data_IF_569283405553
#
_entry.id   IF_569283405553
#
_cell.length_a   1.000
_cell.length_b   1.000
_cell.length_c   1.000
_cell.angle_alpha   90.00
_cell.angle_beta   90.00
_cell.angle_gamma   90.00
#
_symmetry.space_group_name_H-M   'P 1'
#
loop_
_entity.id
_entity.type
_entity.pdbx_description
1 polymer ?
#
# COMPACT_ATOMS: atom_id res chain seq x y z
N UNK A 1 -5.97 21.93 -3.19
CA UNK A 1 -4.95 20.91 -3.99
C UNK A 1 -4.88 20.65 -2.85
N UNK A 2 -4.21 19.31 -2.39
CA UNK A 2 -3.38 18.84 -1.38
C UNK A 2 -1.90 18.79 -1.55
N UNK A 3 -1.23 19.58 -1.14
CA UNK A 3 -0.05 18.93 -0.91
C UNK A 3 0.55 17.68 -0.46
N UNK A 4 1.32 17.01 -1.75
CA UNK A 4 1.31 15.57 -1.64
C UNK A 4 2.48 15.63 -0.46
N UNK A 5 2.81 15.56 0.91
CA UNK A 5 3.89 16.16 1.58
C UNK A 5 5.00 14.80 1.30
N UNK A 6 4.49 13.62 0.89
CA UNK A 6 5.91 13.00 0.96
C UNK A 6 6.47 13.24 -0.42
N UNK A 7 6.31 13.71 -1.20
CA UNK A 7 6.55 14.77 -2.67
C UNK A 7 8.16 15.96 -2.37
N UNK A 8 7.86 16.23 -1.05
CA UNK A 8 8.59 17.54 -0.34
C UNK A 8 9.60 17.69 0.82
N UNK A 9 9.85 16.25 1.00
CA UNK A 9 10.25 16.02 2.30
C UNK A 9 12.28 15.37 1.62
N UNK A 10 13.25 16.51 2.10
CA UNK A 10 14.57 15.98 1.98
C UNK A 10 14.84 14.36 2.26
N UNK A 11 15.61 13.80 1.16
CA UNK A 11 15.68 12.32 1.57
C UNK A 11 17.37 12.77 2.64
N UNK A 12 17.09 12.09 4.09
CA UNK A 12 18.35 12.41 4.78
C UNK A 12 19.00 10.77 5.35
N UNK A 13 20.56 10.84 5.07
CA UNK A 13 20.98 9.53 5.39
C UNK A 13 22.31 10.19 5.46
N UNK A 14 23.61 8.72 5.86
CA UNK A 14 25.07 9.52 6.24
C UNK A 14 25.19 10.90 5.26
N UNK A 15 25.88 11.45 6.00
CA UNK A 15 26.57 12.54 5.76
C UNK A 15 25.39 14.59 5.06
N UNK A 16 24.25 13.62 5.76
CA UNK A 16 23.09 14.97 5.61
C UNK A 16 23.33 15.93 6.94
N UNK A 17 22.83 16.94 7.09
CA UNK A 17 23.57 18.03 7.69
C UNK A 17 22.37 18.87 8.08
N UNK A 18 22.14 19.76 9.25
CA UNK A 18 21.56 20.46 9.33
C UNK A 18 19.84 19.93 10.50
N UNK A 19 18.76 21.59 10.52
CA UNK A 19 18.22 21.43 11.66
C UNK A 19 16.93 20.08 11.45
N UNK A 20 16.87 19.62 10.18
CA UNK A 20 15.90 18.82 9.94
C UNK A 20 16.46 17.15 10.55
N UNK A 21 17.88 16.99 10.69
CA UNK A 21 18.81 16.09 11.30
C UNK A 21 18.47 16.51 12.68
N UNK A 22 18.38 17.42 12.98
CA UNK A 22 18.27 17.34 14.25
C UNK A 22 17.06 17.13 14.93
N UNK A 23 15.89 17.56 14.44
CA UNK A 23 14.34 17.19 14.47
C UNK A 23 14.62 15.86 14.79
N UNK A 24 14.70 15.15 13.25
CA UNK A 24 14.84 13.47 13.84
C UNK A 24 15.52 12.99 14.88
N UNK A 25 16.70 13.26 15.14
CA UNK A 25 17.72 12.61 16.48
C UNK A 25 16.57 12.98 17.35
N UNK A 26 16.45 14.27 17.76
CA UNK A 26 15.14 14.05 19.14
C UNK A 26 13.93 13.48 19.21
N UNK A 27 13.53 13.57 17.32
CA UNK A 27 12.06 12.72 17.53
C UNK A 27 12.61 11.23 17.98
N UNK A 28 13.64 10.40 16.99
CA UNK A 28 14.24 9.62 17.66
C UNK A 28 14.72 9.21 18.95
N UNK A 29 14.69 9.83 20.16
CA UNK A 29 15.33 10.12 21.29
C UNK A 29 13.52 9.89 21.83
N UNK A 30 12.61 10.37 21.66
CA UNK A 30 11.88 10.49 22.35
C UNK A 30 10.29 9.48 22.19
N UNK A 31 10.96 8.58 20.88
CA UNK A 31 10.82 7.36 20.54
C UNK A 31 11.03 6.08 21.84
N UNK A 32 11.83 6.63 22.60
CA UNK A 32 12.74 5.71 23.30
C UNK A 32 14.47 4.88 22.96
N UNK A 33 14.60 5.57 21.46
CA UNK A 33 15.78 5.33 21.27
C UNK A 33 17.00 5.14 22.20
N UNK A 34 17.63 4.13 22.28
CA UNK A 34 18.66 3.47 23.59
C UNK A 34 19.73 3.03 22.64
N UNK A 35 21.54 3.66 22.73
CA UNK A 35 21.29 5.08 23.63
C UNK A 35 21.10 6.09 22.58
N UNK A 36 20.95 7.05 23.74
CA UNK A 36 20.40 8.47 23.48
C UNK A 36 20.93 8.94 22.35
N UNK A 37 20.59 9.69 21.32
CA UNK A 37 21.64 10.39 20.21
C UNK A 37 21.82 11.55 20.72
N UNK A 38 22.95 12.76 20.70
CA UNK A 38 23.03 13.82 20.79
C UNK A 38 22.46 14.61 19.26
N UNK A 39 21.34 15.19 19.32
CA UNK A 39 21.16 16.19 18.75
C UNK A 39 21.76 17.34 18.01
N UNK A 40 22.96 16.91 17.16
CA UNK A 40 23.91 18.16 16.78
C UNK A 40 23.59 18.24 15.56
N UNK A 41 22.94 18.03 14.74
CA UNK A 41 22.23 17.82 13.53
C UNK A 41 22.84 16.95 12.45
N UNK A 42 23.83 16.59 12.81
CA UNK A 42 24.71 15.34 11.55
C UNK A 42 24.46 14.00 12.11
N UNK A 43 23.79 13.71 10.51
CA UNK A 43 23.54 12.14 10.08
C UNK A 43 24.44 11.43 10.20
N UNK A 44 25.47 10.69 11.45
CA UNK A 44 26.65 10.09 11.28
C UNK A 44 25.94 8.55 11.48
N UNK A 45 26.77 7.65 11.79
CA UNK A 45 26.50 6.68 11.68
C UNK A 45 25.57 5.78 13.33
N UNK A 46 25.72 6.63 14.26
CA UNK A 46 24.70 6.64 14.64
C UNK A 46 23.55 6.76 14.78
N UNK A 47 23.09 8.26 14.15
CA UNK A 47 21.80 8.27 13.75
C UNK A 47 21.14 7.36 12.91
N UNK A 48 22.24 6.97 11.64
CA UNK A 48 21.88 5.83 10.81
C UNK A 48 21.45 4.75 11.27
N UNK A 49 22.17 3.94 12.32
CA UNK A 49 21.58 2.91 13.44
C UNK A 49 20.45 3.20 14.10
N UNK A 50 20.22 4.48 14.58
CA UNK A 50 18.67 4.70 15.65
C UNK A 50 17.65 4.66 14.44
N UNK A 51 17.65 5.27 13.17
CA UNK A 51 16.81 5.10 12.45
C UNK A 51 16.42 3.91 11.83
N UNK A 52 17.47 3.03 11.14
CA UNK A 52 17.03 1.66 11.27
C UNK A 52 16.45 0.96 12.08
N UNK A 53 16.46 1.32 13.75
CA UNK A 53 15.68 0.45 14.78
C UNK A 53 14.75 1.06 14.41
N UNK A 54 14.22 2.59 14.45
CA UNK A 54 13.14 2.98 14.23
C UNK A 54 12.20 2.65 13.26
N UNK A 55 12.72 2.33 11.89
CA UNK A 55 12.47 1.40 10.58
C UNK A 55 11.53 -0.22 11.49
N UNK A 56 12.88 -0.77 11.72
CA UNK A 56 12.72 -1.58 12.37
C UNK A 56 11.12 -1.73 13.39
N UNK A 57 11.33 -0.94 14.21
CA UNK A 57 9.98 -1.11 15.10
C UNK A 57 8.63 -0.88 14.24
N UNK A 58 8.61 -0.01 13.33
CA UNK A 58 7.60 0.79 12.86
C UNK A 58 7.58 -0.34 11.39
N UNK A 59 7.80 -1.09 11.33
CA UNK A 59 7.72 -2.47 10.11
C UNK A 59 7.97 -1.63 9.02
N UNK A 60 8.99 -0.54 8.72
CA UNK A 60 9.50 0.01 7.45
C UNK A 60 10.10 -0.59 6.67
N UNK A 61 10.66 -0.06 5.80
CA UNK A 61 11.96 -0.59 5.06
C UNK A 61 13.27 -0.41 5.98
N UNK A 62 14.08 -1.32 6.23
CA UNK A 62 15.01 -0.09 7.70
C UNK A 62 16.17 -0.11 6.73
N UNK A 63 16.12 0.97 6.09
CA UNK A 63 17.61 0.88 4.95
C UNK A 63 18.40 2.42 5.79
N UNK A 64 17.84 2.59 6.73
CA UNK A 64 18.85 4.10 7.45
C UNK A 64 18.58 5.21 7.46
N UNK A 65 17.41 5.57 5.60
CA UNK A 65 17.60 6.78 5.00
C UNK A 65 16.02 7.18 5.64
N UNK A 66 16.09 8.30 6.14
CA UNK A 66 14.65 9.63 6.57
C UNK A 66 13.87 9.73 5.08
N UNK A 67 13.80 8.86 4.06
CA UNK A 67 12.36 9.19 3.18
C UNK A 67 11.19 9.35 3.74
N UNK A 68 10.34 10.24 3.17
CA UNK A 68 9.27 10.69 3.48
C UNK A 68 8.32 10.13 4.05
N UNK A 69 7.99 8.81 3.88
CA UNK A 69 7.49 8.03 5.01
C UNK A 69 8.22 7.81 6.18
N UNK A 70 8.86 7.38 6.45
CA UNK A 70 9.47 7.47 7.27
C UNK A 70 9.58 8.34 8.05
N UNK A 71 10.01 9.68 7.92
CA UNK A 71 9.36 11.09 8.53
C UNK A 71 8.16 11.30 8.68
N UNK A 72 7.12 10.80 7.96
CA UNK A 72 5.68 11.50 8.75
C UNK A 72 5.51 10.21 9.77
N UNK A 73 6.49 8.60 9.72
CA UNK A 73 5.64 7.85 11.02
C UNK A 73 6.77 8.67 12.23
N UNK A 74 7.63 9.14 12.10
CA UNK A 74 8.47 9.75 12.85
C UNK A 74 8.17 10.68 13.31
N UNK A 75 7.43 11.72 12.58
CA UNK A 75 7.11 13.23 13.13
C UNK A 75 5.56 13.06 13.33
N UNK A 76 4.37 12.40 12.56
CA UNK A 76 3.18 12.79 13.05
C UNK A 76 2.95 11.28 14.40
N UNK A 77 3.39 12.23 15.68
CA UNK A 77 2.64 11.69 16.52
C UNK A 77 0.95 11.81 17.22
N UNK A 78 0.59 12.15 16.21
CA UNK A 78 -1.17 12.47 15.86
C UNK A 78 -1.63 11.60 15.15
N UNK A 79 -2.63 11.89 14.36
CA UNK A 79 -3.42 11.47 13.60
C UNK A 79 -2.97 11.62 11.92
N UNK A 80 -2.48 10.95 11.69
CA UNK A 80 -2.50 11.47 10.09
C UNK A 80 -3.70 10.44 8.92
N UNK A 81 -4.21 10.90 7.84
CA UNK A 81 -5.06 9.83 7.21
C UNK A 81 -4.92 10.53 6.08
N UNK A 82 -4.27 9.73 4.77
CA UNK A 82 -4.91 10.02 3.65
C UNK A 82 -5.56 9.15 2.65
N UNK A 83 -6.16 9.09 2.10
CA UNK A 83 -7.25 8.49 0.90
C UNK A 83 -7.49 9.21 -0.41
N UNK A 84 -7.39 7.90 -1.59
CA UNK A 84 -8.08 8.07 -2.68
C UNK A 84 -9.37 8.68 -2.47
N UNK A 85 -10.27 9.29 -3.65
CA UNK A 85 -11.64 9.03 -3.88
C UNK A 85 -12.06 7.58 -3.40
N UNK A 86 -13.01 7.08 -2.18
CA UNK A 86 -13.12 6.60 -1.93
C UNK A 86 -13.73 5.48 -2.45
N UNK A 87 -13.35 3.79 -3.04
CA UNK A 87 -13.97 3.40 -4.06
C UNK A 87 -15.73 2.68 -3.48
N UNK A 88 -16.18 2.62 -5.22
CA UNK A 88 -17.42 2.10 -4.51
C UNK A 88 -17.43 0.95 -3.73
N UNK A 89 -18.30 0.73 -3.11
CA UNK A 89 -18.16 -1.13 -2.42
C UNK A 89 -18.97 -1.78 -3.48
N UNK A 90 -18.71 -2.78 -3.90
CA UNK A 90 -18.85 -3.95 -4.69
C UNK A 90 -19.25 -5.14 -4.19
N UNK A 91 -20.28 -5.46 -3.29
CA UNK A 91 -20.42 -6.56 -2.71
C UNK A 91 -20.25 -7.81 -3.89
N UNK A 92 -19.62 -8.76 -3.10
CA UNK A 92 -19.37 -10.19 -3.78
C UNK A 92 -20.70 -10.75 -3.49
N UNK A 93 -21.61 -10.63 -4.56
CA UNK A 93 -23.24 -11.77 -4.19
C UNK A 93 -23.27 -12.92 -3.93
N UNK A 94 -22.11 -13.84 -4.68
CA UNK A 94 -21.89 -15.28 -4.81
C UNK A 94 -20.56 -15.28 -3.90
N UNK A 95 -20.44 -16.66 -3.51
CA UNK A 95 -19.11 -17.08 -3.01
C UNK A 95 -17.95 -16.97 -3.89
N UNK A 96 -17.12 -16.47 -3.95
CA UNK A 96 -15.59 -16.57 -4.67
C UNK A 96 -15.94 -15.52 -6.22
N UNK A 97 -16.42 -14.92 -5.66
CA UNK A 97 -16.45 -13.40 -6.37
C UNK A 97 -15.55 -12.21 -6.19
N UNK A 98 -15.14 -12.28 -5.17
CA UNK A 98 -14.24 -11.31 -4.41
C UNK A 98 -13.25 -10.74 -5.80
N UNK A 99 -12.40 -11.18 -6.04
CA UNK A 99 -11.89 -10.81 -7.13
C UNK A 99 -12.65 -10.05 -8.80
N UNK A 100 -13.28 -10.31 -8.61
CA UNK A 100 -14.55 -9.55 -9.73
C UNK A 100 -14.59 -8.02 -9.00
N UNK A 101 -15.43 -8.50 -8.07
CA UNK A 101 -15.77 -7.33 -7.23
C UNK A 101 -15.17 -6.24 -6.88
N UNK A 102 -13.85 -7.12 -6.28
CA UNK A 102 -12.71 -5.69 -6.20
C UNK A 102 -12.25 -4.99 -7.26
N UNK A 103 -11.83 -5.79 -8.28
CA UNK A 103 -11.48 -5.28 -10.04
C UNK A 103 -12.64 -3.89 -10.28
N UNK A 104 -13.94 -4.30 -10.14
CA UNK A 104 -15.38 -3.45 -10.59
C UNK A 104 -15.08 -2.51 -9.97
N UNK A 105 -14.85 -2.30 -8.52
CA UNK A 105 -14.73 -1.17 -7.33
C UNK A 105 -13.70 -0.42 -7.66
N UNK A 106 -12.20 -1.14 -8.35
CA UNK A 106 -11.07 -0.56 -8.99
C UNK A 106 -11.83 1.04 -10.00
N UNK A 107 -12.42 0.01 -11.09
CA UNK A 107 -12.68 -0.07 -12.28
C UNK A 107 -13.65 1.35 -12.10
N UNK A 108 -14.67 1.55 -11.23
CA UNK A 108 -15.80 2.51 -10.88
C UNK A 108 -15.43 3.67 -10.00
N UNK A 109 -14.19 3.44 -8.88
CA UNK A 109 -13.47 5.07 -8.46
C UNK A 109 -13.26 5.91 -9.55
N UNK A 110 -12.49 6.87 -8.95
CA UNK A 110 -12.33 8.43 -9.79
C UNK A 110 -11.28 8.50 -10.45
N UNK A 111 -10.26 7.74 -11.15
CA UNK A 111 -9.50 7.69 -12.82
C UNK A 111 -9.84 7.71 -13.77
N UNK A 112 -9.37 8.87 -14.49
CA UNK A 112 -9.22 9.23 -15.87
C UNK A 112 -9.41 7.93 -17.09
N UNK A 113 -9.88 7.79 -17.81
CA UNK A 113 -9.32 6.77 -19.08
C UNK A 113 -9.99 5.33 -19.30
N UNK A 114 -10.14 4.50 -17.93
CA UNK A 114 -10.57 3.46 -17.56
C UNK A 114 -11.54 2.83 -17.78
N UNK A 115 -12.16 1.69 -18.64
CA UNK A 115 -13.46 0.58 -19.07
C UNK A 115 -14.15 1.01 -17.46
N UNK A 116 -15.35 1.11 -18.00
CA UNK A 116 -16.43 0.70 -16.61
C UNK A 116 -16.48 -0.28 -17.13
N UNK A 117 -16.17 -1.61 -16.08
CA UNK A 117 -16.21 -2.79 -16.09
C UNK A 117 -17.92 -3.50 -14.77
N UNK A 118 -18.24 -4.27 -15.30
CA UNK A 118 -19.08 -5.09 -13.77
C UNK A 118 -18.51 -5.91 -13.58
N UNK A 119 -18.68 -6.81 -12.64
CA UNK A 119 -18.70 -8.26 -12.21
C UNK A 119 -19.16 -8.72 -13.44
N UNK A 120 -20.16 -9.34 -14.34
CA UNK A 120 -20.58 -9.87 -15.48
C UNK A 120 -19.59 -9.60 -16.09
N UNK A 121 -19.60 -8.47 -16.44
CA UNK A 121 -17.97 -8.35 -17.87
C UNK A 121 -16.83 -8.79 -17.42
N UNK A 122 -17.04 -9.04 -16.26
CA UNK A 122 -15.65 -9.45 -15.47
C UNK A 122 -15.48 -10.96 -15.70
N UNK A 123 -16.45 -11.68 -15.40
CA UNK A 123 -17.03 -13.04 -15.74
C UNK A 123 -17.04 -13.32 -17.14
N UNK A 124 -17.26 -12.73 -17.63
CA UNK A 124 -17.51 -13.16 -19.25
C UNK A 124 -15.85 -13.21 -20.04
N UNK A 125 -15.62 -11.94 -19.75
CA UNK A 125 -13.87 -11.61 -19.58
C UNK A 125 -12.83 -12.77 -19.33
N UNK A 126 -13.23 -13.32 -18.25
CA UNK A 126 -12.24 -14.07 -17.48
C UNK A 126 -12.59 -15.61 -17.46
N UNK A 127 -13.79 -16.18 -18.20
CA UNK A 127 -14.56 -16.94 -18.74
C UNK A 127 -13.66 -18.52 -18.53
N UNK A 128 -12.33 -18.49 -20.21
CA UNK A 128 -11.61 -19.75 -19.67
C UNK A 128 -11.00 -20.08 -18.78
N UNK A 129 -10.89 -19.17 -17.51
CA UNK A 129 -9.87 -19.32 -16.29
C UNK A 129 -10.54 -19.56 -15.29
N UNK A 130 -12.34 -19.60 -15.45
CA UNK A 130 -12.87 -19.91 -14.14
C UNK A 130 -12.98 -21.42 -13.94
N UNK A 131 -13.53 -21.65 -12.83
CA UNK A 131 -13.45 -23.21 -11.96
C UNK A 131 -15.42 -22.87 -12.00
N UNK A 132 -16.42 -23.63 -12.01
CA UNK A 132 -17.72 -23.45 -12.37
C UNK A 132 -18.21 -22.68 -10.88
N UNK A 133 -17.46 -22.68 -9.82
CA UNK A 133 -17.96 -21.82 -8.40
C UNK A 133 -17.44 -20.48 -8.96
N UNK A 134 -16.84 -20.68 -9.81
CA UNK A 134 -16.23 -18.67 -9.88
C UNK A 134 -14.82 -18.27 -9.34
N UNK A 135 -14.01 -19.37 -9.13
CA UNK A 135 -13.21 -19.39 -8.39
C UNK A 135 -12.07 -19.58 -9.70
N UNK A 136 -10.90 -18.28 -9.53
CA UNK A 136 -9.85 -18.40 -9.98
C UNK A 136 -8.50 -18.42 -9.67
N UNK A 137 -7.68 -19.03 -10.49
CA UNK A 137 -6.20 -18.73 -9.77
C UNK A 137 -5.34 -17.20 -9.28
N UNK A 138 -4.56 -17.09 -8.82
CA UNK A 138 -3.69 -16.14 -8.72
C UNK A 138 -2.75 -15.77 -10.19
N UNK A 139 -2.58 -16.72 -11.16
CA UNK A 139 -1.83 -16.84 -12.18
C UNK A 139 -2.60 -16.39 -13.52
N UNK A 140 -4.08 -16.86 -13.34
CA UNK A 140 -5.27 -16.65 -14.46
C UNK A 140 -5.52 -15.03 -14.18
N UNK A 141 -5.94 -14.78 -12.81
CA UNK A 141 -5.99 -13.38 -12.67
C UNK A 141 -4.80 -12.45 -12.95
N UNK A 142 -3.87 -12.01 -13.17
CA UNK A 142 -2.74 -12.02 -13.65
C UNK A 142 -2.35 -11.65 -14.98
N UNK A 143 -2.88 -12.98 -15.45
CA UNK A 143 -2.62 -13.23 -17.30
C UNK A 143 -3.44 -11.56 -18.10
N UNK A 144 -2.91 -11.24 -19.08
CA UNK A 144 -3.44 -10.62 -20.05
C UNK A 144 -4.75 -10.63 -20.29
N UNK A 145 -6.18 -10.13 -20.31
CA UNK A 145 -7.27 -10.27 -20.66
C UNK A 145 -7.69 -9.24 -21.34
N UNK A 146 -7.96 -9.90 -22.92
CA UNK A 146 -8.24 -8.62 -23.67
C UNK A 146 -6.86 -7.64 -23.91
N UNK A 147 -7.25 -6.39 -24.32
CA UNK A 147 -6.26 -5.17 -24.33
C UNK A 147 -5.97 -4.02 -23.35
N UNK A 148 -7.23 -4.09 -22.55
CA UNK A 148 -7.39 -2.95 -21.68
C UNK A 148 -7.57 -3.37 -20.01
N UNK A 149 -7.05 -4.50 -20.12
CA UNK A 149 -6.81 -5.13 -18.53
C UNK A 149 -5.52 -6.00 -18.59
N UNK A 150 -4.67 -5.06 -17.68
CA UNK A 150 -3.45 -5.40 -17.73
C UNK A 150 -2.92 -5.24 -16.21
N UNK A 151 -2.22 -5.92 -15.80
CA UNK A 151 -2.25 -5.77 -13.97
C UNK A 151 -0.16 -6.54 -13.91
N UNK A 152 0.20 -5.11 -12.96
CA UNK A 152 1.76 -5.43 -12.66
C UNK A 152 1.79 -6.00 -11.49
N UNK A 153 2.40 -7.06 -11.31
CA UNK A 153 2.79 -7.57 -9.87
C UNK A 153 3.66 -6.50 -9.56
N UNK A 154 3.49 -6.07 -8.40
CA UNK A 154 4.12 -4.66 -7.75
C UNK A 154 4.72 -5.06 -6.17
N UNK A 155 4.83 -6.43 -5.98
CA UNK A 155 5.99 -6.69 -5.00
C UNK A 155 6.17 -8.78 -5.65
N UNK A 156 7.28 -8.76 -5.15
CA UNK A 156 7.98 -10.25 -4.99
C UNK A 156 8.82 -9.73 -3.67
N UNK A 157 8.15 -10.30 -2.28
CA UNK A 157 9.26 -10.86 -1.37
C UNK A 157 8.16 -11.32 -0.16
N UNK A 158 9.19 -12.06 0.75
CA UNK A 158 8.79 -12.72 1.85
C UNK A 158 8.25 -11.60 3.04
N UNK A 159 8.01 -11.03 2.99
CA UNK A 159 7.30 -9.01 4.13
C UNK A 159 7.22 -8.81 2.96
N UNK A 160 6.04 -8.06 3.33
CA UNK A 160 5.61 -6.92 2.55
C UNK A 160 5.54 -5.53 3.63
N UNK A 161 6.27 -4.37 3.25
CA UNK A 161 6.62 -3.09 4.01
C UNK A 161 5.46 -1.96 3.68
N UNK A 162 5.55 -1.09 4.40
CA UNK A 162 4.17 -0.40 4.38
C UNK A 162 4.51 0.54 2.98
N UNK A 163 5.69 0.89 2.86
CA UNK A 163 6.77 1.49 2.00
C UNK A 163 6.50 1.55 0.49
N UNK A 164 5.90 0.09 0.49
CA UNK A 164 5.78 -0.76 -0.86
C UNK A 164 4.32 -0.45 -1.43
N UNK A 165 3.54 -0.76 -0.36
CA UNK A 165 1.49 -0.12 -0.44
C UNK A 165 1.84 1.24 -0.89
N UNK A 166 2.31 2.26 0.20
CA UNK A 166 2.45 3.51 0.15
C UNK A 166 3.21 4.34 -1.51
N UNK A 167 4.09 3.51 -1.68
CA UNK A 167 4.48 3.92 -3.19
C UNK A 167 3.51 3.70 -4.44
N UNK A 168 3.00 2.84 -4.21
CA UNK A 168 1.85 2.51 -5.30
C UNK A 168 0.51 3.29 -5.31
N UNK A 169 -0.10 3.12 -3.75
CA UNK A 169 -1.10 4.56 -3.73
C UNK A 169 -0.25 5.91 -4.04
N UNK A 170 1.03 6.30 -4.02
CA UNK A 170 1.35 7.44 -4.84
C UNK A 170 1.12 7.97 -6.19
N UNK A 171 1.09 6.88 -6.87
CA UNK A 171 0.55 7.08 -8.18
C UNK A 171 -0.57 7.04 -8.59
N UNK A 172 -1.56 7.30 -7.45
CA UNK A 172 -2.75 7.44 -7.30
C UNK A 172 -3.43 6.11 -8.18
N UNK A 173 -2.93 4.92 -8.06
CA UNK A 173 -3.70 3.77 -7.96
C UNK A 173 -3.80 3.21 -6.90
N UNK A 174 -5.26 2.61 -6.54
CA UNK A 174 -5.53 1.48 -5.53
C UNK A 174 -5.22 0.51 -5.36
N UNK A 175 -4.87 -0.38 -4.21
CA UNK A 175 -4.25 -1.10 -4.49
C UNK A 175 -5.13 -2.71 -4.46
N UNK A 176 -5.26 -3.64 -5.38
CA UNK A 176 -5.99 -4.90 -4.77
C UNK A 176 -4.71 -5.82 -4.36
N UNK A 177 -5.14 -6.03 -2.78
CA UNK A 177 -4.63 -7.27 -2.25
C UNK A 177 -5.41 -8.53 -2.73
N UNK A 178 -4.59 -9.48 -2.61
CA UNK A 178 -4.88 -10.63 -3.24
C UNK A 178 -4.34 -11.93 -2.31
N UNK A 179 -5.51 -12.08 -1.25
CA UNK A 179 -4.74 -13.26 -0.20
C UNK A 179 -4.75 -14.49 -1.15
N UNK A 180 -3.54 -15.38 -0.64
CA UNK A 180 -3.03 -16.39 -1.73
C UNK A 180 -2.57 -17.11 -0.54
N UNK A 181 -3.08 -18.67 -0.19
CA UNK A 181 -2.78 -19.68 0.76
C UNK A 181 -2.33 -20.87 -0.22
N UNK A 182 -2.41 -20.85 -1.26
CA UNK A 182 -1.71 -22.18 -2.36
C UNK A 182 -1.63 -21.59 -4.04
N UNK A 183 -2.02 -20.80 -4.64
CA UNK A 183 -1.86 -20.33 -5.68
C UNK A 183 -3.65 -19.85 -6.19
N UNK A 184 -4.70 -20.27 -5.51
CA UNK A 184 -5.97 -19.70 -5.43
C UNK A 184 -6.18 -18.51 -4.85
N UNK A 185 -6.37 -17.29 -5.66
CA UNK A 185 -7.15 -16.83 -5.27
C UNK A 185 -8.31 -16.54 -3.99
N UNK A 186 -7.97 -16.57 -2.68
CA UNK A 186 -9.06 -17.07 -1.41
C UNK A 186 -9.59 -15.56 -1.25
N UNK A 187 -9.37 -14.32 -1.15
CA UNK A 187 -9.74 -13.42 -0.76
C UNK A 187 -9.11 -11.86 -1.72
N UNK A 188 -10.36 -10.90 -1.94
CA UNK A 188 -9.06 -9.77 -2.65
C UNK A 188 -9.78 -8.60 -2.03
N UNK A 189 -9.18 -7.57 -1.65
CA UNK A 189 -9.93 -6.33 -0.97
C UNK A 189 -9.18 -5.19 -1.50
N UNK A 190 -9.52 -3.70 -0.93
CA UNK A 190 -8.81 -2.58 -2.07
C UNK A 190 -7.99 -1.53 -1.04
N UNK A 191 -7.13 -1.41 -0.83
CA UNK A 191 -6.55 -0.41 -0.38
C UNK A 191 -6.48 0.84 -0.79
N UNK A 192 -7.23 2.46 -0.33
CA UNK A 192 -7.24 3.33 -0.91
C UNK A 192 -6.84 4.32 -0.04
N UNK A 193 -6.00 4.19 0.95
CA UNK A 193 -5.54 4.85 1.94
C UNK A 193 -5.04 4.52 3.03
N UNK A 194 -4.18 5.29 3.65
CA UNK A 194 -3.38 5.03 4.70
C UNK A 194 -3.65 6.08 6.04
N UNK A 195 -3.74 5.49 7.03
CA UNK A 195 -3.95 6.25 8.52
C UNK A 195 -2.92 6.19 9.57
N UNK A 196 -1.88 7.27 9.54
CA UNK A 196 -1.04 6.71 10.50
C UNK A 196 -1.32 7.25 12.47
N UNK A 197 -1.25 6.95 13.08
CA UNK A 197 -1.63 7.37 14.39
C UNK A 197 -0.55 6.78 15.82
N UNK A 198 0.32 7.55 15.82
CA UNK A 198 1.11 7.30 17.62
C UNK A 198 2.29 6.15 16.92
N UNK A 199 2.50 6.69 15.59
CA UNK A 199 3.45 5.33 14.73
C UNK A 199 2.75 4.09 14.59
N UNK A 200 1.35 3.48 14.32
CA UNK A 200 0.88 2.80 14.21
C UNK A 200 0.11 3.36 12.76
N UNK A 201 0.50 2.11 11.55
CA UNK A 201 0.25 2.28 10.25
C UNK A 201 -1.33 1.39 9.96
N UNK A 202 -1.89 1.83 9.63
CA UNK A 202 -3.42 1.47 9.57
C UNK A 202 -3.65 1.59 7.87
N UNK A 203 -4.01 0.89 7.23
CA UNK A 203 -4.55 1.03 5.82
C UNK A 203 -6.23 0.86 5.37
N UNK A 204 -6.98 2.12 5.04
CA UNK A 204 -7.78 2.30 4.46
C UNK A 204 -8.20 0.95 3.34
N UNK A 205 -9.42 0.41 3.60
CA UNK A 205 -9.88 -0.77 3.17
C UNK A 205 -10.89 -0.75 2.57
N UNK A 206 -11.64 -1.53 1.26
CA UNK A 206 -12.57 -1.85 0.91
C UNK A 206 -12.54 -3.37 0.67
N UNK A 207 -13.22 -4.02 1.43
CA UNK A 207 -13.55 -5.46 1.42
C UNK A 207 -14.96 -5.69 1.03
N UNK A 208 -15.01 -6.52 -0.50
CA UNK A 208 -16.49 -7.07 -1.37
C UNK A 208 -16.99 -8.05 -0.15
N UNK A 209 -16.67 -8.40 0.92
CA UNK A 209 -17.55 -9.19 2.03
C UNK A 209 -18.46 -8.33 3.01
N UNK A 210 -17.41 -7.25 3.41
CA UNK A 210 -17.58 -6.27 4.57
C UNK A 210 -17.55 -5.18 4.75
N UNK A 211 -17.45 -4.53 3.52
CA UNK A 211 -17.57 -3.03 3.11
C UNK A 211 -16.11 -2.60 4.00
N UNK A 212 -16.31 -1.30 4.09
CA UNK A 212 -14.90 -0.80 4.61
C UNK A 212 -14.70 -0.60 6.10
N UNK A 213 -12.79 -1.26 6.25
CA UNK A 213 -12.57 -1.77 7.11
C UNK A 213 -11.25 -0.66 7.50
N UNK A 214 -10.71 -1.08 8.42
CA UNK A 214 -9.27 -0.51 8.35
C UNK A 214 -8.33 -1.59 9.46
N UNK A 215 -7.49 -1.76 8.41
CA UNK A 215 -6.51 -2.83 8.89
C UNK A 215 -5.13 -2.62 8.83
N UNK A 216 -4.27 -3.24 10.02
CA UNK A 216 -3.10 -2.75 11.09
C UNK A 216 -2.23 -3.36 9.67
N UNK A 217 -0.74 -2.53 9.14
CA UNK A 217 0.52 -3.39 8.74
C UNK A 217 0.67 -4.40 8.72
N UNK A 218 0.67 -5.09 10.31
CA UNK A 218 0.84 -6.50 10.43
C UNK A 218 0.02 -7.31 9.35
N UNK A 219 -1.44 -7.11 9.55
CA UNK A 219 -2.71 -8.09 8.87
C UNK A 219 -2.24 -8.17 7.61
N UNK A 220 -1.51 -7.34 6.33
CA UNK A 220 -1.21 -7.27 5.66
C UNK A 220 0.39 -7.71 5.21
N UNK A 221 1.03 -7.84 6.25
CA UNK A 221 1.98 -8.75 6.18
C UNK A 221 2.16 -10.36 6.60
N UNK A 222 1.10 -10.68 6.99
CA UNK A 222 0.30 -12.35 6.48
C UNK A 222 0.02 -12.62 5.31
N UNK A 223 -0.45 -11.40 3.95
CA UNK A 223 -0.86 -12.07 2.87
C UNK A 223 0.66 -11.74 1.73
N UNK A 224 0.76 -13.31 1.60
CA UNK A 224 2.14 -13.45 0.80
C UNK A 224 2.13 -13.15 -1.01
N UNK A 225 0.98 -12.52 -1.67
CA UNK A 225 1.26 -12.11 -3.34
C UNK A 225 0.41 -10.88 -3.24
N UNK A 226 1.08 -9.76 -3.30
CA UNK A 226 -0.06 -8.76 -3.65
C UNK A 226 0.01 -8.44 -5.07
N UNK A 227 -0.44 -8.45 -6.09
CA UNK A 227 -0.85 -8.21 -7.60
C UNK A 227 -1.08 -6.89 -7.26
N UNK A 228 -0.81 -5.47 -8.28
CA UNK A 228 -1.17 -3.98 -8.19
C UNK A 228 -1.99 -3.75 -9.34
N UNK A 229 -3.40 -3.48 -8.96
CA UNK A 229 -3.76 -3.55 -10.31
C UNK A 229 -3.75 -2.17 -11.34
N UNK A 230 -3.13 -1.81 -12.10
CA UNK A 230 -3.41 -0.35 -12.98
C UNK A 230 -3.59 -1.13 -14.32
N UNK A 231 -4.91 -0.83 -14.73
CA UNK A 231 -5.54 -0.43 -16.49
C UNK A 231 -4.69 0.44 -17.22
N UNK A 232 -3.88 0.05 -18.78
CA UNK A 232 -3.05 1.18 -19.32
C UNK A 232 -3.72 2.36 -19.27
N UNK A 233 -3.08 3.40 -19.31
CA UNK A 233 -3.21 4.33 -19.81
C UNK A 233 -3.20 4.50 -20.97
N UNK A 234 -4.54 4.32 -21.55
CA UNK A 234 -4.73 4.19 -23.74
C UNK A 234 -4.03 5.51 -23.83
N UNK A 235 -2.64 6.48 -23.38
CA UNK A 235 -2.08 7.46 -24.52
C UNK A 235 -2.26 7.02 -25.65
N UNK A 236 -2.85 7.98 -26.88
CA UNK A 236 -3.02 7.60 -27.94
C UNK A 236 -1.31 7.78 -28.08
#
# INVERSE_FOLDING_TARGET
MSNLWWKTHRLLGRGSSGPDVERVQRALNDYGHTPRLNPDGQFGGKTEEAVKWFQRLMNLIDDGKVGPVTYSVLMERGAYRWELPKPPWVKQGILNLCWAASLESVLQGAWPGRPRLTVADLKKKYAAHLKPAGDISTAALMSPVGTDLRFREVHVGKKVRAENVLKLLRDRKPVIIVDNSTGAVMHTRVIYGVRIRRGVIDFLMMDPMTGYTEIPMGSIQALTRIGFFSPNEVTP
#
